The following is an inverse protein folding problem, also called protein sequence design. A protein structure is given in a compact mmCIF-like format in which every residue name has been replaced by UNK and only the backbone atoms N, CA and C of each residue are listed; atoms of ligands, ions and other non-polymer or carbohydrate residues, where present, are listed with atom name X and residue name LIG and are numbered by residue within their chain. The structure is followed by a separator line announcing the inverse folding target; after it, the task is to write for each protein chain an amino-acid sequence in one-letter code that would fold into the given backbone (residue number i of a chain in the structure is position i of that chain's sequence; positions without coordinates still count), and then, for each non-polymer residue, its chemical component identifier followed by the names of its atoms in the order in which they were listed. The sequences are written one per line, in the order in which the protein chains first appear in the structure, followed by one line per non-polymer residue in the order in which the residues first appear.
data_IF_825176642152
#
_entry.id   IF_825176642152
#
_cell.length_a   1.000
_cell.length_b   1.000
_cell.length_c   1.000
_cell.angle_alpha   90.00
_cell.angle_beta   90.00
_cell.angle_gamma   90.00
#
_symmetry.space_group_name_H-M   'P 1'
#
loop_
_entity.id
_entity.type
_entity.pdbx_description
1 polymer ?
#
# COMPACT_ATOMS: atom_id res chain seq x y z
N UNK A 1 -0.47 -1.39 -63.05
CA UNK A 1 0.34 -0.99 -62.65
C UNK A 1 -0.67 0.17 -62.01
N UNK A 2 0.14 0.12 -60.85
CA UNK A 2 -1.00 1.31 -59.55
C UNK A 2 0.44 1.28 -58.04
N UNK A 3 1.43 2.15 -57.89
CA UNK A 3 2.75 2.14 -56.78
C UNK A 3 1.91 2.51 -55.33
N UNK A 4 1.73 1.29 -54.58
CA UNK A 4 1.69 2.15 -53.26
C UNK A 4 2.80 2.85 -52.78
N UNK A 5 2.45 3.84 -52.82
CA UNK A 5 3.03 5.04 -51.70
C UNK A 5 3.74 4.58 -50.20
N UNK A 6 4.95 4.78 -50.19
CA UNK A 6 5.44 3.62 -48.64
C UNK A 6 5.36 4.90 -48.06
N UNK A 7 4.88 4.72 -46.62
CA UNK A 7 5.01 5.61 -45.47
C UNK A 7 6.46 5.46 -44.74
N UNK A 8 6.84 6.18 -44.73
CA UNK A 8 7.75 7.10 -43.90
C UNK A 8 7.73 6.68 -42.59
N UNK A 9 8.72 6.01 -41.94
CA UNK A 9 9.06 5.65 -40.23
C UNK A 9 9.29 7.04 -39.68
N UNK A 10 9.31 7.85 -38.53
CA UNK A 10 9.98 8.39 -38.00
C UNK A 10 11.37 8.42 -37.89
N UNK A 11 12.23 9.22 -37.75
CA UNK A 11 13.94 8.81 -37.46
C UNK A 11 13.59 9.62 -35.84
N UNK A 12 14.00 8.30 -35.22
CA UNK A 12 14.80 8.73 -33.58
C UNK A 12 15.93 8.84 -33.72
N UNK A 13 16.32 10.73 -33.56
CA UNK A 13 17.43 10.94 -32.56
C UNK A 13 17.03 11.00 -31.19
N UNK A 14 18.31 10.93 -30.22
CA UNK A 14 18.37 11.38 -29.18
C UNK A 14 17.74 10.83 -27.76
N UNK A 15 18.71 9.38 -27.35
CA UNK A 15 19.32 9.70 -26.29
C UNK A 15 18.44 9.91 -25.08
N UNK A 16 18.34 9.01 -24.44
CA UNK A 16 18.20 9.17 -22.70
C UNK A 16 17.92 7.90 -22.47
N UNK A 17 18.87 7.12 -22.28
CA UNK A 17 19.06 5.95 -21.50
C UNK A 17 18.28 6.19 -19.68
N UNK A 18 17.40 4.98 -19.63
CA UNK A 18 16.95 4.71 -17.93
C UNK A 18 15.88 5.85 -17.74
N UNK A 19 14.78 5.60 -18.54
CA UNK A 19 13.42 5.63 -18.06
C UNK A 19 13.36 4.02 -17.14
N UNK A 20 13.89 4.14 -15.81
CA UNK A 20 13.44 2.97 -15.07
C UNK A 20 11.92 2.69 -15.56
N UNK A 21 11.67 1.59 -15.15
CA UNK A 21 10.59 0.53 -15.49
C UNK A 21 9.80 1.25 -14.21
N UNK A 22 9.28 2.20 -14.06
CA UNK A 22 7.60 2.24 -13.48
C UNK A 22 7.28 1.78 -13.54
N UNK A 23 6.27 0.76 -13.31
CA UNK A 23 5.16 -0.08 -13.70
C UNK A 23 5.39 -1.74 -12.91
N UNK A 24 5.42 -1.61 -12.19
CA UNK A 24 4.85 -3.19 -11.13
C UNK A 24 4.32 -2.27 -9.83
N UNK A 25 2.56 -2.47 -10.07
CA UNK A 25 1.96 -2.52 -9.21
C UNK A 25 0.85 -2.07 -9.39
N UNK A 26 0.58 -1.93 -10.81
CA UNK A 26 -1.18 -2.43 -11.01
C UNK A 26 -2.02 -3.47 -9.81
N UNK A 27 -2.53 -3.15 -9.05
CA UNK A 27 -3.34 -3.89 -8.50
C UNK A 27 -4.23 -2.83 -7.98
N UNK A 28 -5.40 -2.68 -8.26
CA UNK A 28 -6.22 -1.88 -7.79
C UNK A 28 -6.61 -2.29 -6.68
N UNK A 29 -6.84 -0.74 -5.56
CA UNK A 29 -8.18 -0.65 -4.66
C UNK A 29 -7.67 0.76 -4.66
N UNK A 30 -9.06 1.50 -5.03
CA UNK A 30 -9.19 2.99 -4.59
C UNK A 30 -9.40 3.20 -3.25
N UNK A 31 -8.56 2.62 -2.38
CA UNK A 31 -8.37 2.91 -1.28
C UNK A 31 -7.00 3.24 -1.13
N UNK A 32 -6.91 4.38 -0.14
CA UNK A 32 -5.82 5.32 0.52
C UNK A 32 -4.91 4.40 0.89
N UNK A 33 -3.78 5.26 1.00
CA UNK A 33 -2.38 3.71 1.58
C UNK A 33 -2.81 4.27 3.11
N UNK A 34 -1.65 3.78 3.94
CA UNK A 34 -2.03 3.87 5.20
C UNK A 34 -0.61 5.58 5.54
N UNK A 35 0.44 5.79 5.02
CA UNK A 35 1.01 6.67 4.82
C UNK A 35 0.44 8.04 4.55
N UNK A 36 -0.47 8.06 3.22
CA UNK A 36 -1.34 8.86 2.85
C UNK A 36 -2.39 9.79 3.64
N UNK A 37 -2.95 8.33 4.22
CA UNK A 37 -4.21 8.31 4.95
C UNK A 37 -3.35 8.93 6.29
N UNK A 38 -2.28 8.94 6.74
CA UNK A 38 -1.78 9.22 7.89
C UNK A 38 -1.39 10.71 7.59
N UNK A 39 -1.09 11.42 6.65
CA UNK A 39 -0.31 12.63 6.00
C UNK A 39 -1.74 13.33 5.91
N UNK A 40 -2.72 12.98 5.41
CA UNK A 40 -3.82 13.82 5.30
C UNK A 40 -4.43 13.84 6.82
N UNK A 41 -4.81 13.23 8.04
CA UNK A 41 -4.76 13.29 9.41
C UNK A 41 -3.90 14.04 10.05
N UNK A 42 -2.55 14.13 9.88
CA UNK A 42 -2.08 15.23 10.77
C UNK A 42 -2.12 16.60 10.01
N UNK A 43 -2.24 16.74 8.71
CA UNK A 43 -2.85 18.07 8.01
C UNK A 43 -4.02 18.37 8.30
N UNK A 44 -5.18 17.45 8.74
CA UNK A 44 -6.57 17.64 9.69
C UNK A 44 -6.36 18.45 10.81
N UNK A 45 -5.47 17.60 11.56
CA UNK A 45 -5.15 18.14 13.12
C UNK A 45 -4.57 19.60 12.93
N UNK A 46 -3.66 19.88 12.13
CA UNK A 46 -2.91 21.08 12.06
C UNK A 46 -4.07 21.88 11.82
N UNK A 47 -4.96 21.86 10.79
CA UNK A 47 -6.08 23.20 10.20
C UNK A 47 -6.86 23.12 11.51
N UNK A 48 -7.24 21.75 12.41
CA UNK A 48 -8.12 21.95 13.53
C UNK A 48 -7.66 22.72 14.82
N UNK A 49 -6.15 22.94 14.86
CA UNK A 49 -5.20 23.24 15.64
C UNK A 49 -4.64 24.63 15.77
N UNK A 50 -4.56 25.02 14.79
CA UNK A 50 -4.57 26.44 13.72
C UNK A 50 -5.48 27.42 14.17
N UNK A 51 -6.43 27.25 14.70
CA UNK A 51 -7.78 27.99 15.11
C UNK A 51 -8.30 28.88 14.16
N UNK A 52 -9.13 30.12 14.48
CA UNK A 52 -9.77 30.88 13.08
C UNK A 52 -11.12 30.22 12.00
N UNK A 53 -11.37 29.11 12.49
CA UNK A 53 -12.61 27.92 11.62
C UNK A 53 -13.78 28.63 12.71
N UNK A 54 -14.91 28.39 11.46
CA UNK A 54 -16.30 28.55 11.81
C UNK A 54 -16.42 27.02 12.50
N UNK A 55 -17.80 27.12 13.51
CA UNK A 55 -18.22 25.65 13.84
C UNK A 55 -18.11 24.50 12.65
N UNK A 56 -18.86 24.97 11.48
CA UNK A 56 -19.38 23.96 10.63
C UNK A 56 -17.90 23.51 9.72
N UNK A 57 -16.87 24.31 9.88
CA UNK A 57 -15.89 23.70 9.18
C UNK A 57 -15.41 22.94 10.14
N UNK A 58 -15.27 23.53 11.81
CA UNK A 58 -14.30 22.78 12.71
C UNK A 58 -15.27 21.10 12.27
N UNK A 59 -16.61 20.88 12.54
CA UNK A 59 -17.21 19.58 12.51
C UNK A 59 -16.80 18.59 11.34
N UNK A 60 -16.43 19.61 10.08
CA UNK A 60 -16.50 18.58 9.13
C UNK A 60 -14.82 18.12 9.24
N UNK A 61 -13.90 19.02 9.32
CA UNK A 61 -12.57 18.53 9.44
C UNK A 61 -12.58 17.31 10.26
N UNK A 62 -13.54 17.53 11.67
CA UNK A 62 -13.50 16.33 13.01
C UNK A 62 -13.89 15.35 11.87
N UNK A 63 -14.99 15.20 11.71
CA UNK A 63 -15.75 13.78 10.73
C UNK A 63 -14.58 13.36 9.89
N UNK A 64 -13.84 14.13 8.57
CA UNK A 64 -12.62 13.60 7.84
C UNK A 64 -11.56 13.13 9.00
N UNK A 65 -11.22 13.45 9.67
CA UNK A 65 -10.14 12.95 11.17
C UNK A 65 -10.51 11.49 11.30
N UNK A 66 -11.90 11.48 11.77
CA UNK A 66 -12.28 10.28 12.44
C UNK A 66 -12.30 9.55 11.23
N UNK A 67 -12.64 9.52 10.04
CA UNK A 67 -12.67 8.87 8.92
C UNK A 67 -11.24 8.51 8.73
N UNK A 68 -10.20 9.29 8.72
CA UNK A 68 -8.46 8.71 8.97
C UNK A 68 -8.29 7.91 9.58
N UNK A 69 -8.25 8.28 10.63
CA UNK A 69 -8.34 7.16 11.93
C UNK A 69 -8.51 6.20 11.45
N UNK A 70 -9.72 5.78 11.46
CA UNK A 70 -10.37 4.14 11.02
C UNK A 70 -9.29 3.98 9.81
N UNK A 71 -9.83 4.16 8.79
CA UNK A 71 -8.72 3.67 7.92
C UNK A 71 -7.10 3.52 8.27
N UNK A 72 -6.84 4.25 9.14
CA UNK A 72 -5.07 4.13 9.43
C UNK A 72 -4.91 2.78 10.27
N UNK A 73 -6.56 2.84 11.45
CA UNK A 73 -6.33 1.43 12.02
C UNK A 73 -6.64 0.22 11.51
N UNK A 74 -7.60 0.06 10.39
CA UNK A 74 -7.70 -0.92 9.75
C UNK A 74 -6.75 -1.11 8.75
N UNK A 75 -5.63 -0.48 8.22
CA UNK A 75 -4.24 -1.01 7.72
C UNK A 75 -3.40 -1.37 8.52
N UNK A 76 -3.19 -0.74 9.85
CA UNK A 76 -2.72 -1.41 10.85
C UNK A 76 -3.13 -3.00 11.29
N UNK A 77 -4.12 -3.00 11.64
CA UNK A 77 -4.76 -4.08 11.65
C UNK A 77 -4.50 -5.48 10.88
N UNK A 78 -4.53 -4.70 9.39
CA UNK A 78 -4.42 -6.11 8.42
C UNK A 78 -2.76 -5.81 8.00
N UNK A 79 -2.30 -5.25 8.60
CA UNK A 79 -0.44 -5.46 8.58
C UNK A 79 -0.45 -6.43 9.82
N UNK A 80 -0.48 -6.11 10.84
CA UNK A 80 -0.55 -7.25 12.42
C UNK A 80 -1.05 -8.34 12.08
N UNK A 81 -2.25 -8.81 11.24
CA UNK A 81 -2.74 -10.08 11.28
C UNK A 81 -1.22 -10.83 10.16
N UNK A 82 -1.52 -10.04 9.05
CA UNK A 82 -0.36 -10.89 8.20
C UNK A 82 0.86 -11.13 8.70
N UNK A 83 1.36 -10.27 9.85
CA UNK A 83 2.51 -10.49 10.31
C UNK A 83 2.57 -11.89 10.97
N UNK A 84 1.16 -11.59 11.80
CA UNK A 84 1.12 -13.24 12.79
C UNK A 84 1.31 -14.27 12.06
N UNK A 85 0.23 -14.53 11.18
CA UNK A 85 -0.35 -15.46 10.21
C UNK A 85 1.51 -16.40 10.12
N UNK A 86 2.28 -15.33 9.18
CA UNK A 86 3.54 -14.96 9.00
C UNK A 86 4.49 -16.00 10.16
N UNK A 87 4.38 -14.92 11.23
CA UNK A 87 5.08 -16.11 12.67
C UNK A 87 4.49 -17.06 13.21
N UNK A 88 3.60 -17.67 12.99
CA UNK A 88 2.86 -18.89 13.07
C UNK A 88 3.23 -19.99 11.65
N UNK A 89 3.31 -19.62 10.98
CA UNK A 89 3.82 -20.08 9.96
C UNK A 89 5.45 -20.81 9.78
N UNK A 90 6.02 -20.08 10.18
CA UNK A 90 7.48 -19.80 10.92
C UNK A 90 8.26 -20.88 11.85
N UNK A 91 7.28 -20.74 12.91
CA UNK A 91 7.61 -21.34 14.17
C UNK A 91 6.33 -22.61 14.56
N UNK A 92 5.99 -23.25 13.72
CA UNK A 92 5.31 -24.50 13.94
C UNK A 92 6.81 -25.67 13.36
N UNK A 93 7.54 -26.11 14.45
CA UNK A 93 8.44 -27.06 13.94
C UNK A 93 8.09 -28.07 13.38
N UNK A 94 8.42 -28.86 11.96
CA UNK A 94 7.68 -30.06 11.33
C UNK A 94 7.57 -30.83 12.50
N UNK A 95 6.10 -31.21 12.33
CA UNK A 95 5.78 -32.20 13.18
C UNK A 95 7.39 -33.38 13.74
N UNK A 96 8.11 -33.35 15.18
CA UNK A 96 9.08 -34.25 15.26
C UNK A 96 7.98 -35.38 16.20
N UNK A 97 7.97 -36.63 14.82
CA UNK A 97 7.16 -37.57 14.98
C UNK A 97 8.11 -37.94 16.17
N UNK A 98 7.09 -38.53 17.64
CA UNK A 98 7.50 -39.22 18.19
C UNK A 98 9.19 -40.08 18.55
N UNK A 99 10.06 -40.01 18.75
CA UNK A 99 11.28 -40.59 18.46
C UNK A 99 10.85 -42.43 19.43
N UNK A 100 10.13 -43.17 18.37
CA UNK A 100 9.65 -44.38 18.86
C UNK A 100 11.14 -45.64 19.37
N UNK A 101 11.91 -45.05 20.49
CA UNK A 101 13.12 -45.21 20.78
C UNK A 101 12.68 -46.28 22.24
N UNK A 102 11.76 -46.72 22.39
CA UNK A 102 11.39 -47.59 23.23
C UNK A 102 11.08 -49.26 22.28
N UNK A 103 12.19 -49.72 21.74
CA UNK A 103 12.87 -50.91 21.55
C UNK A 103 14.33 -50.68 21.96
N UNK A 104 14.76 -50.92 23.21
CA UNK A 104 15.17 -52.13 23.93
C UNK A 104 15.48 -52.56 25.12
N UNK A 105 15.27 -53.67 25.65
CA UNK A 105 15.36 -54.51 26.71
C UNK A 105 16.86 -53.67 27.05
#
# INVERSE_FOLDING_TARGET
MGAGSRAQAPAIDGESEESWLTHSSENESTEISFEEAYRKLEQTVEELGGGGLSLERATVLYEEGMKLVQVCNQRLSAAELRVTQLKDSYSSPPDVLPDDNDQNC
#
